data_IF_782772914071
#
_entry.id   IF_782772914071
#
_cell.length_a   1.000
_cell.length_b   1.000
_cell.length_c   1.000
_cell.angle_alpha   90.00
_cell.angle_beta   90.00
_cell.angle_gamma   90.00
#
_symmetry.space_group_name_H-M   'P 1'
#
loop_
_entity.id
_entity.type
_entity.pdbx_description
1 polymer ?
#
# COMPACT_ATOMS: atom_id res chain seq x y z
N UNK A 1 -1.12 1.49 -13.35
CA UNK A 1 -1.88 0.47 -12.81
C UNK A 1 -1.42 -0.66 -13.43
N UNK A 2 -0.98 -1.58 -12.91
CA UNK A 2 -1.31 -3.31 -13.06
C UNK A 2 -2.60 -3.54 -13.89
N UNK A 3 -2.91 -4.35 -14.61
CA UNK A 3 -3.94 -4.90 -15.81
C UNK A 3 -4.50 -6.00 -14.60
N UNK A 4 -3.63 -6.81 -14.04
CA UNK A 4 -4.09 -7.97 -13.24
C UNK A 4 -5.28 -7.40 -12.20
N UNK A 5 -5.15 -6.12 -11.21
CA UNK A 5 -6.10 -6.08 -10.90
C UNK A 5 -7.15 -5.44 -11.13
N UNK A 6 -7.21 -4.96 -12.92
CA UNK A 6 -8.51 -4.78 -13.27
C UNK A 6 -8.97 -5.71 -13.42
N UNK A 7 -8.31 -6.56 -14.05
CA UNK A 7 -9.24 -7.69 -14.79
C UNK A 7 -9.79 -8.90 -13.67
N UNK A 8 -9.71 -8.14 -12.56
CA UNK A 8 -10.11 -9.36 -11.37
C UNK A 8 -9.02 -10.64 -11.42
N UNK A 9 -8.13 -10.86 -11.74
CA UNK A 9 -6.64 -11.78 -11.68
C UNK A 9 -6.00 -11.98 -10.48
N UNK A 10 -5.87 -10.18 -9.94
CA UNK A 10 -5.66 -10.39 -8.38
C UNK A 10 -6.78 -10.46 -7.43
N UNK A 11 -6.81 -11.79 -6.44
CA UNK A 11 -7.53 -11.74 -5.77
C UNK A 11 -8.11 -10.83 -4.59
N UNK A 12 -8.72 -9.12 -5.06
CA UNK A 12 -8.00 -8.21 -4.07
C UNK A 12 -8.38 -8.29 -2.28
N UNK A 13 -8.86 -9.21 -2.07
CA UNK A 13 -9.52 -10.26 -0.66
C UNK A 13 -7.72 -10.74 -0.06
N UNK A 14 -7.05 -10.47 -0.50
CA UNK A 14 -5.61 -11.25 -0.29
C UNK A 14 -4.16 -10.55 -0.76
N UNK A 15 -5.31 -9.47 -0.98
CA UNK A 15 -4.14 -7.67 -1.20
C UNK A 15 -3.59 -7.72 0.13
N UNK A 16 -4.09 -7.36 1.33
CA UNK A 16 -3.88 -7.11 2.97
C UNK A 16 -2.69 -8.06 3.10
N UNK A 17 -2.92 -9.49 3.05
CA UNK A 17 -2.24 -10.11 3.35
C UNK A 17 -0.92 -10.23 2.67
N UNK A 18 -0.55 -10.36 1.31
CA UNK A 18 0.09 -9.57 0.67
C UNK A 18 1.05 -8.95 0.93
N UNK A 19 0.60 -7.44 0.87
CA UNK A 19 0.82 -6.07 1.64
C UNK A 19 1.67 -6.42 3.11
N UNK A 20 1.17 -7.29 3.84
CA UNK A 20 1.75 -7.11 5.37
C UNK A 20 2.88 -8.37 5.18
N UNK A 21 2.93 -9.50 4.44
CA UNK A 21 3.85 -9.97 4.52
C UNK A 21 5.02 -8.82 4.00
N UNK A 22 4.86 -8.53 2.77
CA UNK A 22 5.74 -7.60 1.85
C UNK A 22 6.26 -6.33 2.67
N UNK A 23 5.46 -6.13 3.29
CA UNK A 23 6.37 -5.02 4.51
C UNK A 23 7.27 -5.60 5.45
N UNK A 24 6.91 -7.23 5.83
CA UNK A 24 8.19 -7.63 6.74
C UNK A 24 7.63 -7.58 8.25
N UNK A 25 6.21 -6.98 8.12
CA UNK A 25 5.15 -6.71 9.30
C UNK A 25 6.22 -5.39 9.85
N UNK A 26 6.79 -4.42 9.58
CA UNK A 26 7.50 -3.64 9.64
C UNK A 26 6.52 -1.87 9.18
N UNK A 27 6.77 -0.76 9.94
CA UNK A 27 6.50 0.31 10.08
C UNK A 27 7.00 1.19 8.54
N UNK A 28 6.38 1.15 7.70
CA UNK A 28 7.29 1.92 6.24
C UNK A 28 6.65 3.54 6.31
N UNK A 29 5.89 3.84 7.26
CA UNK A 29 5.47 5.18 7.44
C UNK A 29 6.55 6.22 6.98
N UNK A 30 7.34 6.39 7.76
CA UNK A 30 8.48 7.29 7.18
C UNK A 30 9.02 7.24 6.16
N UNK A 31 9.03 6.07 5.40
CA UNK A 31 9.75 6.01 3.83
C UNK A 31 8.70 6.59 3.18
N UNK A 32 7.49 6.52 3.85
CA UNK A 32 6.74 6.60 2.80
C UNK A 32 6.01 8.36 2.53
N UNK A 33 6.33 8.95 4.03
CA UNK A 33 5.81 10.55 4.03
C UNK A 33 7.54 10.93 3.26
N UNK A 34 8.73 11.14 3.33
CA UNK A 34 9.60 10.97 2.74
C UNK A 34 9.86 10.85 1.06
N UNK A 35 9.15 9.90 0.79
CA UNK A 35 8.80 10.20 -0.48
C UNK A 35 7.32 10.18 -1.16
N UNK A 36 7.02 11.49 -0.52
CA UNK A 36 5.38 11.93 -0.64
C UNK A 36 4.51 11.35 -1.09
N UNK A 37 4.13 10.22 -0.49
CA UNK A 37 3.17 9.23 -0.69
C UNK A 37 1.65 10.13 0.02
N UNK A 38 2.11 10.38 0.95
CA UNK A 38 0.79 11.12 2.12
C UNK A 38 0.71 12.49 1.00
N UNK A 39 1.20 12.50 -0.15
CA UNK A 39 0.84 14.45 -0.78
C UNK A 39 -0.80 14.86 -0.66
N UNK A 40 -1.03 16.02 -0.52
CA UNK A 40 -2.56 16.45 -0.46
C UNK A 40 -3.36 15.63 -1.82
N UNK A 41 -4.17 15.09 -0.86
CA UNK A 41 -5.40 14.11 -1.72
C UNK A 41 -5.04 12.65 -1.91
N UNK A 42 -4.20 12.37 -0.85
CA UNK A 42 -3.88 11.19 -0.50
C UNK A 42 -2.98 10.32 0.85
N UNK A 43 -3.25 11.35 1.75
CA UNK A 43 -3.60 11.29 3.22
C UNK A 43 -4.16 10.24 3.53
N UNK A 44 -5.40 9.77 3.36
CA UNK A 44 -6.03 8.34 3.64
C UNK A 44 -5.49 6.98 2.94
N UNK A 45 -4.27 6.99 2.02
CA UNK A 45 -3.29 6.03 2.05
C UNK A 45 -1.87 5.76 2.50
N UNK A 46 -2.29 6.74 4.10
CA UNK A 46 -1.29 5.95 5.21
C UNK A 46 -1.54 4.63 5.18
N UNK A 47 -2.58 3.75 5.88
CA UNK A 47 -2.53 2.44 6.13
C UNK A 47 -1.85 1.50 5.34
N UNK A 48 -1.58 1.82 3.87
CA UNK A 48 -1.11 1.33 2.93
C UNK A 48 0.44 1.53 3.25
N UNK A 49 0.77 2.20 4.11
CA UNK A 49 2.73 1.94 4.62
C UNK A 49 2.52 1.60 5.89
N UNK A 50 1.73 1.20 6.59
CA UNK A 50 1.36 0.44 8.10
C UNK A 50 0.58 -0.52 7.64
N UNK A 51 0.64 -1.49 6.86
CA UNK A 51 -0.14 -2.78 6.64
C UNK A 51 -0.64 -3.60 7.88
N UNK A 52 0.62 -3.43 8.63
CA UNK A 52 0.51 -4.22 10.42
C UNK A 52 -0.46 -3.58 10.85
N UNK A 53 -0.88 -2.44 11.23
CA UNK A 53 -1.16 -1.69 11.83
C UNK A 53 -2.93 -1.83 11.29
N UNK A 54 -3.23 -2.49 10.56
CA UNK A 54 -4.32 -2.94 9.90
C UNK A 54 -4.60 -2.05 8.73
N UNK A 55 -4.65 -2.50 7.47
CA UNK A 55 -5.65 -1.71 6.39
C UNK A 55 -7.22 -2.08 6.29
N UNK A 56 -7.18 -1.00 5.66
CA UNK A 56 -9.35 -0.30 5.51
C UNK A 56 -9.64 -1.57 5.12
N UNK A 57 -10.69 -2.00 6.16
CA UNK A 57 -11.74 -3.03 5.64
C UNK A 57 -13.10 -2.54 5.24
N UNK A 58 -13.23 -1.43 4.36
CA UNK A 58 -13.87 -1.05 3.80
C UNK A 58 -13.77 0.35 3.30
N UNK A 59 -14.27 1.05 2.09
CA UNK A 59 -13.83 2.19 1.45
C UNK A 59 -14.21 2.13 -0.13
N UNK A 60 -14.77 2.87 -0.68
CA UNK A 60 -14.83 2.85 -2.01
C UNK A 60 -13.90 2.38 -2.92
N UNK A 61 -14.33 1.46 -3.97
CA UNK A 61 -13.13 0.95 -4.72
C UNK A 61 -12.14 1.60 -5.22
N UNK A 62 -13.01 3.25 -6.02
CA UNK A 62 -12.56 4.39 -6.52
C UNK A 62 -11.13 4.82 -5.32
N UNK A 63 -11.09 4.76 -4.37
CA UNK A 63 -10.38 5.19 -2.93
C UNK A 63 -9.40 4.20 -3.04
N UNK A 64 -9.36 3.15 -2.90
CA UNK A 64 -7.86 2.05 -3.26
C UNK A 64 -7.30 1.50 -4.43
N UNK A 65 -8.26 2.42 -5.54
CA UNK A 65 -7.73 2.61 -6.74
C UNK A 65 -6.66 3.85 -6.84
N UNK A 66 -7.38 4.98 -6.25
CA UNK A 66 -6.49 6.10 -6.01
C UNK A 66 -4.87 5.71 -5.15
N UNK A 67 -5.14 5.09 -4.06
CA UNK A 67 -3.77 5.32 -3.96
C UNK A 67 -2.92 3.17 -4.19
N UNK A 68 -3.28 2.91 -5.25
CA UNK A 68 -2.43 2.14 -6.22
C UNK A 68 -1.39 2.93 -7.01
N UNK A 69 -1.59 4.37 -7.57
CA UNK A 69 -1.15 4.90 -8.42
C UNK A 69 0.45 5.14 -7.39
N UNK A 70 0.17 4.87 -6.00
CA UNK A 70 1.53 5.39 -5.15
C UNK A 70 2.11 3.26 -4.65
N UNK A 71 1.48 2.95 -4.97
CA UNK A 71 1.79 1.48 -4.99
C UNK A 71 3.39 1.07 -5.01
N UNK A 72 3.64 1.50 -6.77
CA UNK A 72 4.90 1.27 -6.64
C UNK A 72 6.01 2.20 -5.53
N UNK A 73 5.61 2.85 -5.54
CA UNK A 73 6.28 3.77 -3.92
C UNK A 73 6.44 3.32 -3.08
N UNK A 74 5.40 2.59 -2.38
CA UNK A 74 4.85 2.16 -0.97
C UNK A 74 5.98 0.54 -0.99
N UNK A 75 5.68 0.22 -2.01
CA UNK A 75 6.63 -1.24 -2.20
C UNK A 75 8.14 -1.37 -2.64
N UNK A 76 8.70 0.14 -2.62
CA UNK A 76 10.28 0.98 -2.74
C UNK A 76 10.69 0.92 -1.61
N UNK A 77 9.54 1.63 -0.65
CA UNK A 77 9.56 1.32 0.66
C UNK A 77 9.55 0.57 1.43
N UNK A 78 8.78 -0.69 1.73
CA UNK A 78 8.93 -2.47 1.95
C UNK A 78 10.33 -2.74 2.04
N UNK A 79 11.07 -2.88 0.55
CA UNK A 79 11.85 -3.03 0.37
C UNK A 79 13.54 -2.49 1.20
N UNK A 80 13.32 -1.62 0.81
CA UNK A 80 14.46 -0.52 1.91
C UNK A 80 14.06 -1.00 3.78
N UNK A 81 13.26 -1.03 4.29
CA UNK A 81 12.88 -1.51 5.33
C UNK A 81 13.53 -2.52 5.86
N UNK A 82 13.16 -3.54 5.06
CA UNK A 82 13.50 -5.34 5.24
C UNK A 82 14.97 -5.15 5.04
N UNK A 83 16.13 -4.53 5.06
CA UNK A 83 17.54 -4.24 5.01
C UNK A 83 17.83 -5.75 5.82
N UNK A 84 18.61 -6.77 5.23
CA UNK A 84 19.00 -8.55 6.65
C UNK A 84 19.57 -7.93 7.25
#
# INVERSE_FOLDING_TARGET
>A
MQLAVLTGRCPLNKMPDIMVCASGYEDATSCCEAYNVFERGYEHCRPYCNPAAGLPSGGLLSEKYKCLVKLSTIQQCFYISQKP
#
